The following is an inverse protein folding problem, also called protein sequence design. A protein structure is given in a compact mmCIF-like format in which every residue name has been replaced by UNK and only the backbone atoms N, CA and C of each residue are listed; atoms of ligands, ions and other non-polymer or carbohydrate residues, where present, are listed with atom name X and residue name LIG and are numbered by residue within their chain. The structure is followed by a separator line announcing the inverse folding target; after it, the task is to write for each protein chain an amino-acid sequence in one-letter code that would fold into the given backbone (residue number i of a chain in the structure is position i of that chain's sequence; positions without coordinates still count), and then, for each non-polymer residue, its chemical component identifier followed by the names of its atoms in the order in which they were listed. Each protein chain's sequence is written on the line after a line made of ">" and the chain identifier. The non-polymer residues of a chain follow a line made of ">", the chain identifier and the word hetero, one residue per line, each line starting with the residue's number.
data_IF_842186311779
#
_entry.id   IF_842186311779
#
_cell.length_a   1.000
_cell.length_b   1.000
_cell.length_c   1.000
_cell.angle_alpha   90.00
_cell.angle_beta   90.00
_cell.angle_gamma   90.00
#
_symmetry.space_group_name_H-M   'P 1'
#
loop_
_entity.id
_entity.type
_entity.pdbx_description
1 polymer ?
#
# COMPACT_ATOMS: atom_id res chain seq x y z
N UNK A 1 -66.81 -25.36 3.42
CA UNK A 1 -66.91 -26.44 3.13
C UNK A 1 -66.12 -26.88 2.66
N UNK A 2 -65.70 -28.19 3.24
CA UNK A 2 -64.63 -29.20 2.81
C UNK A 2 -63.39 -29.08 1.55
N UNK A 3 -62.36 -29.43 1.88
CA UNK A 3 -61.37 -30.34 2.32
C UNK A 3 -60.03 -30.88 2.26
N UNK A 4 -59.22 -31.24 2.48
CA UNK A 4 -57.93 -31.77 2.70
C UNK A 4 -57.23 -32.15 1.28
N UNK A 5 -55.80 -32.56 1.25
CA UNK A 5 -54.97 -33.42 2.09
C UNK A 5 -53.65 -32.92 1.44
N UNK A 6 -52.29 -33.27 2.49
CA UNK A 6 -51.67 -34.62 2.77
C UNK A 6 -50.24 -34.89 1.78
N UNK A 7 -49.33 -34.96 2.34
CA UNK A 7 -48.70 -36.03 3.66
C UNK A 7 -47.10 -35.34 4.03
N UNK A 8 -46.88 -35.38 4.81
CA UNK A 8 -45.73 -35.55 5.25
C UNK A 8 -44.95 -37.07 5.48
N UNK A 9 -43.40 -37.03 5.40
CA UNK A 9 -43.02 -37.90 6.34
C UNK A 9 -41.99 -37.78 6.79
N UNK A 10 -42.30 -38.64 8.39
CA UNK A 10 -41.39 -38.46 9.80
C UNK A 10 -40.53 -40.12 9.38
N UNK A 11 -39.45 -39.83 9.61
CA UNK A 11 -38.68 -41.00 10.38
C UNK A 11 -37.80 -40.95 11.11
N UNK A 12 -38.01 -41.99 11.97
CA UNK A 12 -37.61 -42.13 13.47
C UNK A 12 -36.41 -43.14 13.20
N UNK A 13 -35.49 -42.93 14.48
CA UNK A 13 -34.62 -43.80 15.12
C UNK A 13 -34.09 -45.35 14.65
N UNK A 14 -32.92 -45.51 14.44
CA UNK A 14 -32.20 -46.91 15.43
C UNK A 14 -30.91 -46.92 15.31
N UNK A 15 -29.46 -46.36 15.93
CA UNK A 15 -29.66 -47.11 17.64
C UNK A 15 -28.20 -47.65 17.28
N UNK A 16 -27.40 -47.24 18.46
CA UNK A 16 -26.21 -48.14 18.96
C UNK A 16 -25.13 -48.79 18.39
N UNK A 17 -23.46 -48.66 18.72
CA UNK A 17 -22.72 -48.89 19.23
C UNK A 17 -21.43 -48.51 19.66
N UNK A 18 -21.18 -48.66 21.21
CA UNK A 18 -19.43 -47.95 21.91
C UNK A 18 -17.89 -48.81 21.45
N UNK A 19 -17.40 -47.84 21.47
CA UNK A 19 -16.02 -48.56 21.57
C UNK A 19 -14.98 -47.33 23.13
N UNK A 20 -15.47 -47.84 23.93
CA UNK A 20 -14.42 -47.01 25.10
C UNK A 20 -12.38 -47.69 24.61
N UNK A 21 -11.91 -46.59 25.24
CA UNK A 21 -10.67 -46.58 25.44
C UNK A 21 -9.73 -45.81 26.37
N UNK A 22 -9.91 -46.04 27.45
CA UNK A 22 -8.71 -45.16 28.33
C UNK A 22 -7.32 -46.11 28.66
N UNK A 23 -6.25 -45.61 28.46
CA UNK A 23 -5.45 -44.42 29.36
C UNK A 23 -3.83 -44.73 29.61
N UNK A 24 -3.37 -43.20 30.20
CA UNK A 24 -1.96 -44.02 31.04
C UNK A 24 -0.85 -43.66 30.42
N UNK A 25 0.11 -43.34 31.02
CA UNK A 25 1.16 -42.30 31.18
C UNK A 25 2.65 -43.21 30.99
N UNK A 26 3.75 -42.76 31.09
CA UNK A 26 4.57 -42.61 31.57
C UNK A 26 6.00 -41.81 31.74
N UNK A 27 6.19 -41.03 32.41
CA UNK A 27 7.96 -40.55 32.35
C UNK A 27 8.54 -41.81 32.60
N UNK A 28 9.80 -41.47 32.77
CA UNK A 28 11.05 -41.66 33.61
C UNK A 28 12.36 -41.02 32.73
N UNK A 29 13.36 -40.37 33.89
CA UNK A 29 14.47 -40.11 34.19
C UNK A 29 15.42 -41.25 34.28
N UNK A 30 16.55 -40.97 34.36
CA UNK A 30 17.82 -41.90 34.55
C UNK A 30 18.51 -42.66 33.88
N UNK A 31 19.95 -42.54 34.29
CA UNK A 31 20.83 -41.94 34.62
C UNK A 31 22.28 -42.00 33.93
N UNK A 32 23.08 -40.88 33.69
CA UNK A 32 24.18 -40.68 34.35
C UNK A 32 25.21 -42.04 34.26
N UNK A 33 26.29 -41.79 33.50
CA UNK A 33 27.54 -42.52 33.78
C UNK A 33 28.49 -41.21 34.09
N UNK A 34 29.37 -41.27 35.09
CA UNK A 34 30.61 -40.26 35.28
C UNK A 34 31.95 -41.16 34.37
N UNK A 35 32.64 -40.13 34.11
CA UNK A 35 34.36 -40.31 34.61
C UNK A 35 35.17 -39.16 33.65
N UNK A 36 35.21 -37.71 34.64
CA UNK A 36 36.44 -37.95 34.89
C UNK A 36 37.69 -37.84 33.97
N UNK A 37 38.55 -36.87 33.88
CA UNK A 37 39.85 -36.05 34.58
C UNK A 37 40.03 -34.99 33.97
N UNK A 38 40.09 -34.12 34.94
CA UNK A 38 41.42 -33.23 34.56
C UNK A 38 42.20 -32.84 33.55
N UNK A 39 42.37 -31.10 33.04
CA UNK A 39 43.69 -30.29 33.20
C UNK A 39 43.16 -29.53 32.58
N UNK A 40 43.30 -28.15 33.43
CA UNK A 40 44.19 -26.84 32.82
C UNK A 40 45.38 -26.80 32.43
N UNK A 41 45.11 -25.74 31.35
CA UNK A 41 46.80 -24.98 31.76
C UNK A 41 46.34 -23.52 30.89
N UNK A 42 46.47 -22.93 31.93
CA UNK A 42 46.45 -21.43 31.33
C UNK A 42 47.10 -21.11 30.01
N UNK A 43 47.42 -20.44 29.26
CA UNK A 43 48.22 -20.06 28.24
C UNK A 43 47.83 -18.52 27.70
N UNK A 44 48.71 -17.62 28.56
CA UNK A 44 48.47 -16.32 27.39
C UNK A 44 49.10 -16.60 26.04
N UNK A 45 48.21 -16.26 25.10
CA UNK A 45 48.86 -15.70 23.69
C UNK A 45 48.12 -14.38 23.25
N UNK A 46 48.74 -13.51 23.48
CA UNK A 46 48.51 -12.09 22.14
C UNK A 46 48.81 -12.84 20.71
N UNK A 47 47.48 -12.57 19.86
CA UNK A 47 47.91 -12.53 18.68
C UNK A 47 46.84 -12.20 17.71
N UNK A 48 47.04 -11.07 17.42
CA UNK A 48 46.24 -10.35 16.06
C UNK A 48 45.05 -10.32 15.97
N UNK A 49 44.33 -9.30 15.86
CA UNK A 49 44.05 -8.95 14.15
C UNK A 49 43.21 -9.82 13.07
N UNK A 50 42.07 -10.15 13.98
CA UNK A 50 41.23 -10.81 12.29
C UNK A 50 40.42 -9.55 12.24
N UNK A 51 41.35 -8.59 11.01
CA UNK A 51 40.29 -7.56 10.51
C UNK A 51 39.39 -8.74 9.34
N UNK A 52 37.83 -8.31 10.09
CA UNK A 52 37.31 -9.26 9.12
C UNK A 52 37.39 -8.40 7.75
N UNK A 53 37.60 -8.87 6.39
CA UNK A 53 37.32 -8.69 5.58
C UNK A 53 35.80 -8.16 5.06
N UNK A 54 35.61 -6.25 5.32
CA UNK A 54 33.92 -6.54 5.21
C UNK A 54 33.80 -7.23 3.94
N UNK A 55 32.95 -8.19 4.17
CA UNK A 55 32.04 -8.83 2.84
C UNK A 55 31.28 -7.45 2.19
N UNK A 56 31.81 -7.52 0.85
CA UNK A 56 31.18 -6.61 -0.41
C UNK A 56 30.19 -5.92 -0.02
N UNK A 57 28.91 -5.45 -0.11
CA UNK A 57 28.01 -5.47 0.04
C UNK A 57 27.31 -4.96 -1.05
N UNK A 58 26.22 -5.89 -1.38
CA UNK A 58 25.98 -5.46 -2.78
C UNK A 58 24.31 -5.06 -3.01
N UNK A 59 23.45 -4.94 -3.56
CA UNK A 59 22.42 -4.72 -3.63
C UNK A 59 21.49 -6.26 -4.37
N UNK A 60 20.37 -5.80 -3.69
CA UNK A 60 19.41 -7.19 -4.34
C UNK A 60 19.08 -7.01 -5.84
N UNK A 61 19.03 -7.96 -6.79
CA UNK A 61 18.64 -7.46 -8.37
C UNK A 61 16.97 -7.74 -8.63
N UNK A 62 16.49 -8.16 -7.29
CA UNK A 62 14.43 -8.77 -7.43
C UNK A 62 14.29 -7.26 -7.28
N UNK A 63 12.86 -6.44 -7.42
CA UNK A 63 12.16 -5.26 -7.25
C UNK A 63 11.72 -6.30 -5.87
N UNK A 64 11.56 -4.73 -4.79
CA UNK A 64 10.81 -4.91 -3.68
C UNK A 64 9.93 -3.75 -3.49
N UNK A 65 8.85 -4.09 -2.33
CA UNK A 65 8.18 -3.26 -1.89
C UNK A 65 7.71 -3.58 -0.54
N UNK A 66 7.09 -2.77 0.42
CA UNK A 66 6.36 -3.15 1.38
C UNK A 66 5.94 -4.15 1.73
N UNK A 67 5.84 -4.30 2.50
CA UNK A 67 5.49 -6.15 3.05
C UNK A 67 6.21 -7.26 2.20
N UNK A 68 7.28 -6.83 1.77
CA UNK A 68 8.22 -8.13 1.06
C UNK A 68 8.86 -8.48 2.23
N UNK A 69 9.53 -9.79 2.40
CA UNK A 69 10.28 -10.19 3.42
C UNK A 69 11.20 -11.36 3.11
N UNK A 70 12.44 -11.33 3.76
CA UNK A 70 13.82 -12.39 3.79
C UNK A 70 14.95 -11.70 3.38
N UNK A 71 15.52 -12.88 2.41
CA UNK A 71 17.25 -12.64 2.20
C UNK A 71 17.39 -11.24 1.19
N UNK A 72 16.40 -11.05 0.11
CA UNK A 72 16.88 -9.95 -0.79
C UNK A 72 16.55 -8.88 0.01
N UNK A 73 15.41 -8.24 1.07
CA UNK A 73 14.88 -7.13 2.25
C UNK A 73 16.26 -6.86 2.65
N UNK A 74 16.95 -8.49 3.49
CA UNK A 74 18.08 -7.68 4.29
C UNK A 74 18.89 -7.27 3.92
N UNK A 75 19.52 -7.49 2.03
CA UNK A 75 20.09 -7.38 1.60
C UNK A 75 19.78 -5.72 1.38
N UNK A 76 19.12 -5.41 0.99
CA UNK A 76 18.99 -3.81 0.43
C UNK A 76 18.66 -3.24 1.96
N UNK A 77 18.73 -3.46 2.60
CA UNK A 77 18.80 -3.23 4.37
C UNK A 77 20.50 -2.96 4.67
N UNK A 78 21.03 -3.43 4.57
CA UNK A 78 22.28 -3.88 4.61
C UNK A 78 22.99 -2.51 3.38
N UNK A 79 22.67 -2.63 2.61
CA UNK A 79 22.86 -1.46 1.05
C UNK A 79 22.91 -0.40 1.56
N UNK A 80 21.17 -0.29 1.98
CA UNK A 80 20.95 1.24 2.30
C UNK A 80 21.75 2.15 3.97
N UNK A 81 22.22 0.98 4.41
CA UNK A 81 22.89 1.01 5.83
C UNK A 81 24.19 1.47 5.49
N UNK A 82 24.87 0.94 5.06
CA UNK A 82 26.51 1.02 4.08
C UNK A 82 26.36 2.58 3.36
N UNK A 83 25.31 2.87 2.93
CA UNK A 83 25.20 3.93 2.57
C UNK A 83 25.20 5.36 3.42
N UNK A 84 24.67 4.76 4.63
CA UNK A 84 24.65 5.70 5.92
C UNK A 84 22.93 5.64 6.14
N UNK A 85 22.19 5.26 5.88
CA UNK A 85 20.94 5.37 5.75
C UNK A 85 21.01 4.46 7.58
N UNK A 86 19.48 4.67 8.65
CA UNK A 86 19.39 4.64 9.53
C UNK A 86 17.78 3.65 9.21
N UNK A 87 18.56 2.22 8.97
CA UNK A 87 17.43 1.24 8.59
C UNK A 87 17.83 0.20 9.63
N UNK A 88 16.57 -0.47 10.12
CA UNK A 88 17.12 -1.91 10.75
C UNK A 88 17.05 -3.26 9.46
N UNK A 89 18.24 -4.22 10.40
CA UNK A 89 18.52 -5.38 9.39
C UNK A 89 17.44 -6.78 9.64
N UNK A 90 15.85 -6.34 9.69
CA UNK A 90 15.42 -7.79 10.14
C UNK A 90 14.66 -8.53 9.28
N UNK A 91 14.94 -7.93 7.71
CA UNK A 91 14.61 -8.61 6.49
C UNK A 91 12.82 -8.62 6.40
N UNK A 92 12.57 -7.72 6.71
CA UNK A 92 11.26 -6.85 6.28
C UNK A 92 11.40 -5.66 6.14
N UNK A 93 10.55 -5.36 4.67
CA UNK A 93 10.10 -4.35 3.99
C UNK A 93 9.32 -3.73 4.86
N UNK A 94 9.83 -2.72 6.14
CA UNK A 94 8.80 -2.04 6.91
C UNK A 94 8.68 -0.47 6.42
N UNK A 95 7.81 0.33 7.18
CA UNK A 95 7.95 1.69 7.16
C UNK A 95 9.43 2.63 7.02
N UNK A 96 10.33 2.04 7.84
CA UNK A 96 11.52 2.89 7.98
C UNK A 96 12.64 2.64 6.52
N UNK A 97 12.33 1.37 5.94
CA UNK A 97 12.74 0.64 4.90
C UNK A 97 12.49 1.53 3.50
N UNK A 98 10.80 1.56 3.74
CA UNK A 98 10.14 2.41 2.60
C UNK A 98 10.25 3.98 2.27
N UNK A 99 11.09 4.30 3.52
CA UNK A 99 11.25 5.51 3.59
C UNK A 99 12.56 5.83 3.66
N UNK A 100 13.72 4.81 3.81
CA UNK A 100 15.15 5.21 2.97
C UNK A 100 14.97 5.37 1.55
N UNK A 101 14.40 4.15 1.14
CA UNK A 101 14.37 3.96 -0.32
C UNK A 101 13.27 4.90 -0.55
N UNK A 102 12.31 5.93 -0.40
CA UNK A 102 12.03 7.17 -1.16
C UNK A 102 12.67 8.07 -0.96
N UNK A 103 13.26 8.56 0.13
CA UNK A 103 14.29 9.20 0.43
C UNK A 103 15.41 9.33 -1.03
N UNK A 104 16.21 8.01 -0.88
CA UNK A 104 16.78 8.05 -1.96
C UNK A 104 16.72 8.27 -3.10
N UNK A 105 15.57 7.56 -3.88
CA UNK A 105 14.59 8.13 -4.45
C UNK A 105 14.73 9.46 -4.95
N UNK A 106 14.07 10.30 -4.22
CA UNK A 106 13.93 11.83 -3.47
C UNK A 106 14.93 12.69 -4.30
N UNK A 107 16.23 12.05 -4.43
CA UNK A 107 17.69 12.84 -4.38
C UNK A 107 18.26 12.94 -5.73
N UNK A 108 17.11 11.93 -6.64
CA UNK A 108 17.68 11.47 -8.26
C UNK A 108 17.05 11.77 -9.54
N UNK A 109 16.91 12.73 -10.29
CA UNK A 109 15.91 13.34 -11.13
C UNK A 109 15.24 11.87 -11.77
N UNK A 110 15.94 11.16 -12.81
CA UNK A 110 15.10 9.92 -12.93
C UNK A 110 14.74 8.86 -12.42
N UNK A 111 14.22 8.99 -11.20
CA UNK A 111 13.77 8.12 -10.13
C UNK A 111 12.24 8.66 -9.85
N UNK A 112 11.55 8.03 -9.36
CA UNK A 112 9.86 8.49 -9.19
C UNK A 112 10.36 7.66 -7.43
N UNK A 113 9.56 8.66 -6.68
CA UNK A 113 9.68 8.61 -5.25
C UNK A 113 8.38 8.06 -4.79
N UNK A 114 8.75 6.45 -5.07
CA UNK A 114 7.29 5.65 -4.52
C UNK A 114 7.59 4.60 -3.75
N UNK A 115 9.03 4.38 -2.61
CA UNK A 115 8.65 3.81 -2.08
C UNK A 115 9.18 2.08 -2.06
N UNK A 116 9.17 2.24 -3.38
CA UNK A 116 9.35 0.77 -4.32
C UNK A 116 10.45 0.57 -5.10
N UNK A 117 11.35 -0.41 -4.23
CA UNK A 117 12.65 -0.52 -5.04
C UNK A 117 12.57 -1.37 -6.39
N UNK A 118 12.45 -0.39 -7.04
CA UNK A 118 12.15 -1.08 -8.59
C UNK A 118 13.73 -1.26 -9.14
N UNK A 119 13.23 -1.32 -10.47
CA UNK A 119 14.40 -1.38 -11.41
C UNK A 119 15.29 -0.78 -11.67
N UNK A 120 15.28 0.82 -11.99
CA UNK A 120 16.36 1.68 -11.44
C UNK A 120 16.44 2.41 -10.81
N UNK A 121 16.04 1.75 -9.74
CA UNK A 121 16.06 2.19 -8.13
C UNK A 121 17.58 0.97 -7.88
N UNK A 122 17.29 -0.28 -7.93
CA UNK A 122 17.95 -1.01 -8.38
C UNK A 122 19.57 -0.59 -9.18
N UNK A 123 19.01 -0.09 -10.36
CA UNK A 123 20.73 0.40 -11.12
C UNK A 123 21.15 1.12 -10.61
N UNK A 124 20.36 2.23 -9.76
CA UNK A 124 20.85 3.58 -8.93
C UNK A 124 21.42 2.95 -8.14
N UNK A 125 20.95 2.28 -7.34
CA UNK A 125 21.72 1.35 -5.81
C UNK A 125 23.05 0.81 -6.13
N UNK A 126 23.29 -0.06 -7.57
CA UNK A 126 24.21 -0.77 -7.50
C UNK A 126 25.50 0.24 -7.94
N UNK A 127 25.23 1.07 -8.58
CA UNK A 127 26.44 2.37 -8.98
C UNK A 127 27.07 3.41 -7.43
N UNK A 128 25.76 3.64 -6.69
CA UNK A 128 26.33 3.58 -5.57
C UNK A 128 26.93 3.17 -4.51
N UNK A 129 26.79 1.91 -4.85
CA UNK A 129 27.62 1.19 -3.83
C UNK A 129 29.18 0.45 -4.69
N UNK A 130 29.40 0.84 -5.87
CA UNK A 130 30.33 -0.10 -6.12
C UNK A 130 31.17 1.81 -6.84
N UNK A 131 30.73 2.61 -7.84
CA UNK A 131 31.28 3.92 -8.34
C UNK A 131 31.73 5.06 -7.21
N UNK A 132 29.81 5.07 -6.67
CA UNK A 132 30.20 6.76 -5.81
C UNK A 132 30.40 6.02 -4.12
N UNK A 133 30.85 5.00 -3.96
CA UNK A 133 31.00 4.58 -2.51
C UNK A 133 31.90 5.42 -1.84
N UNK A 134 31.23 5.81 -0.32
CA UNK A 134 31.26 7.16 0.24
C UNK A 134 31.46 8.68 -0.08
N UNK A 135 30.65 8.75 -0.78
CA UNK A 135 30.50 10.30 -1.61
C UNK A 135 28.92 10.87 -1.37
N UNK A 136 27.98 9.32 -1.51
CA UNK A 136 26.68 9.50 -1.51
C UNK A 136 26.47 9.58 0.30
N UNK A 137 25.58 10.86 0.77
CA UNK A 137 24.86 10.71 2.14
C UNK A 137 23.10 11.01 2.02
N UNK A 138 22.40 10.38 2.51
CA UNK A 138 21.44 10.59 2.97
C UNK A 138 21.20 11.97 2.93
N UNK A 139 19.89 12.39 2.10
CA UNK A 139 19.35 13.83 2.59
C UNK A 139 18.31 14.14 3.55
N UNK A 140 17.62 12.60 4.03
CA UNK A 140 16.92 12.75 5.01
C UNK A 140 15.76 13.98 4.74
N UNK A 141 15.46 14.11 3.60
CA UNK A 141 13.74 14.92 3.03
C UNK A 141 12.58 14.29 3.56
N UNK A 142 12.62 12.96 3.71
CA UNK A 142 11.74 12.87 4.44
C UNK A 142 12.40 12.42 6.32
N UNK A 143 12.27 12.86 6.82
CA UNK A 143 12.79 12.89 8.25
C UNK A 143 11.27 11.87 9.10
N UNK A 144 12.46 10.83 9.60
CA UNK A 144 10.98 10.01 10.57
C UNK A 144 11.00 10.78 12.13
N UNK A 145 10.08 11.80 12.29
CA UNK A 145 9.86 12.20 13.53
C UNK A 145 9.26 11.46 14.37
N UNK A 146 10.38 11.39 15.63
CA UNK A 146 9.40 10.57 16.64
C UNK A 146 8.43 11.02 17.53
N UNK A 147 8.14 12.29 17.24
CA UNK A 147 6.65 12.99 17.19
C UNK A 147 5.90 13.08 16.11
N UNK A 148 4.77 12.23 16.43
CA UNK A 148 3.38 12.29 15.65
C UNK A 148 2.87 13.32 15.36
N UNK A 149 3.19 13.93 14.59
CA UNK A 149 2.64 15.45 14.07
C UNK A 149 0.64 15.10 13.69
N UNK A 150 0.14 15.74 14.27
CA UNK A 150 -1.16 15.93 14.02
C UNK A 150 -2.13 16.82 13.42
N UNK A 151 -2.56 16.58 12.09
CA UNK A 151 -3.49 17.37 11.64
C UNK A 151 -4.77 17.79 12.15
N UNK A 152 -5.43 19.07 11.66
CA UNK A 152 -6.91 19.25 12.55
C UNK A 152 -7.62 18.25 11.89
N UNK A 153 -8.78 17.47 13.28
CA UNK A 153 -9.45 16.29 13.15
C UNK A 153 -8.78 15.40 13.92
N UNK A 154 -7.61 15.65 14.40
CA UNK A 154 -6.90 14.56 15.07
C UNK A 154 -6.21 13.18 13.93
N UNK A 155 -6.61 13.21 12.68
CA UNK A 155 -5.61 12.50 11.96
C UNK A 155 -4.09 12.46 11.93
N UNK A 156 -3.11 11.40 12.36
CA UNK A 156 -1.75 11.56 11.47
C UNK A 156 -1.37 11.79 10.71
N UNK A 157 -0.56 13.09 10.87
CA UNK A 157 0.09 13.33 9.85
C UNK A 157 1.21 12.40 9.06
N UNK A 158 1.30 11.94 8.01
CA UNK A 158 2.33 10.48 6.95
C UNK A 158 3.61 11.48 7.11
N UNK A 159 4.06 10.42 7.51
CA UNK A 159 6.21 11.00 7.06
C UNK A 159 6.46 10.79 5.79
N UNK A 160 6.32 9.63 5.26
CA UNK A 160 6.31 9.35 3.90
C UNK A 160 5.05 9.58 2.87
N UNK A 161 4.60 10.64 2.71
CA UNK A 161 3.86 11.22 1.81
C UNK A 161 3.83 10.35 0.30
N UNK A 162 5.16 10.01 -0.09
CA UNK A 162 5.08 10.11 -1.46
C UNK A 162 5.33 8.17 -1.65
N UNK A 163 5.14 7.18 -0.38
CA UNK A 163 5.17 6.47 -0.39
C UNK A 163 3.80 5.61 -1.32
N UNK A 164 4.02 4.84 -2.55
CA UNK A 164 3.04 4.65 -3.43
C UNK A 164 1.64 3.59 -2.44
N UNK A 165 2.12 3.47 -1.26
CA UNK A 165 1.02 2.61 -0.06
C UNK A 165 0.64 3.64 0.64
N UNK A 166 1.24 4.66 0.77
CA UNK A 166 0.64 5.54 1.55
C UNK A 166 -1.19 5.53 1.76
N UNK A 167 -1.48 5.15 2.79
CA UNK A 167 -2.93 5.35 3.63
C UNK A 167 -3.09 6.55 4.08
N UNK A 168 -4.10 6.79 2.98
CA UNK A 168 -4.86 8.35 3.12
C UNK A 168 -6.30 8.31 3.63
N UNK A 169 -6.58 8.79 4.83
CA UNK A 169 -7.97 8.68 5.12
C UNK A 169 -8.64 9.45 6.46
N UNK A 170 -9.21 9.54 7.05
CA UNK A 170 -10.11 10.32 7.80
C UNK A 170 -9.09 10.06 9.19
N UNK A 171 -8.14 9.17 9.41
CA UNK A 171 -7.12 8.78 10.45
C UNK A 171 -5.80 8.92 10.15
N UNK A 172 -5.36 9.24 8.70
CA UNK A 172 -3.70 9.75 7.95
C UNK A 172 -4.31 10.74 6.95
N UNK A 173 -3.67 11.96 7.27
CA UNK A 173 -3.47 12.71 6.65
C UNK A 173 -2.00 13.01 5.61
N UNK A 174 -2.35 13.53 4.79
CA UNK A 174 -0.93 13.78 4.26
C UNK A 174 -0.41 15.64 4.89
N UNK A 175 0.72 15.57 4.80
CA UNK A 175 1.19 17.34 5.28
C UNK A 175 0.20 18.41 4.02
N UNK A 176 0.02 19.07 4.61
CA UNK A 176 -0.45 20.77 3.82
C UNK A 176 0.09 20.96 3.01
N UNK A 177 1.61 21.24 2.91
CA UNK A 177 2.43 21.33 1.91
C UNK A 177 3.01 20.21 0.77
N UNK A 178 2.46 19.06 0.65
CA UNK A 178 2.92 18.23 -0.12
C UNK A 178 1.92 18.48 -1.05
N UNK A 179 3.17 18.61 -2.25
CA UNK A 179 2.45 18.70 -3.78
C UNK A 179 3.79 17.33 -4.59
N UNK A 180 3.02 16.56 -5.03
CA UNK A 180 3.71 15.54 -5.70
C UNK A 180 4.51 16.23 -7.29
N UNK A 181 5.92 15.88 -7.24
CA UNK A 181 6.74 16.24 -7.58
C UNK A 181 6.77 16.08 -9.39
N UNK A 182 6.31 15.03 -9.38
CA UNK A 182 5.94 14.19 -11.12
C UNK A 182 4.46 14.52 -11.31
N UNK A 183 3.62 15.07 -11.04
CA UNK A 183 2.25 15.43 -11.74
C UNK A 183 2.80 15.19 -13.24
N UNK A 184 1.38 14.96 -13.62
CA UNK A 184 1.47 14.65 -15.37
C UNK A 184 0.39 14.85 -15.77
N UNK A 185 -0.23 14.98 -16.49
CA UNK A 185 -1.60 15.11 -17.62
C UNK A 185 -1.47 13.67 -18.44
N UNK A 186 -2.33 12.92 -17.89
CA UNK A 186 -2.12 10.94 -18.27
C UNK A 186 -3.22 11.85 -20.30
N UNK A 187 -2.35 10.84 -20.76
CA UNK A 187 -3.07 10.58 -22.58
C UNK A 187 -3.87 10.13 -22.50
N UNK A 188 -5.21 10.53 -21.86
CA UNK A 188 -6.94 9.94 -22.00
C UNK A 188 -7.85 11.19 -21.87
N UNK A 189 -8.96 10.70 -22.50
CA UNK A 189 -10.04 11.38 -22.74
C UNK A 189 -10.72 11.78 -21.45
N UNK A 190 -10.95 13.22 -21.61
CA UNK A 190 -11.55 13.68 -20.18
C UNK A 190 -13.02 14.45 -21.08
N UNK A 191 -14.32 14.32 -19.96
CA UNK A 191 -15.17 15.26 -20.84
C UNK A 191 -15.19 16.81 -20.87
N UNK A 192 -13.96 17.60 -20.69
CA UNK A 192 -13.96 18.42 -20.70
C UNK A 192 -12.40 18.82 -21.29
N UNK A 193 -11.96 20.47 -21.77
CA UNK A 193 -10.67 20.68 -22.43
C UNK A 193 -10.26 21.21 -22.08
N UNK A 194 -10.39 22.25 -20.88
CA UNK A 194 -9.49 23.23 -19.89
C UNK A 194 -8.39 22.16 -19.27
N UNK A 195 -7.33 23.34 -19.49
CA UNK A 195 -6.31 22.39 -18.46
C UNK A 195 -6.20 22.95 -17.03
N UNK A 196 -7.11 21.93 -16.33
CA UNK A 196 -7.00 21.97 -15.01
C UNK A 196 -6.33 20.89 -14.24
N UNK A 197 -5.83 21.53 -13.04
CA UNK A 197 -4.87 20.13 -12.28
C UNK A 197 -5.90 18.79 -12.09
N UNK A 198 -6.93 18.98 -11.49
CA UNK A 198 -7.95 17.63 -12.03
C UNK A 198 -7.49 17.15 -12.99
N UNK A 199 -7.00 17.28 -13.63
CA UNK A 199 -6.87 16.08 -14.78
C UNK A 199 -5.27 15.74 -14.64
N UNK A 200 -4.58 16.30 -13.82
CA UNK A 200 -3.39 15.55 -13.95
C UNK A 200 -2.94 14.29 -12.21
N UNK A 201 -2.18 13.90 -12.84
CA UNK A 201 -1.59 12.39 -11.98
C UNK A 201 -0.12 12.16 -11.79
N UNK A 202 0.03 11.30 -10.69
CA UNK A 202 1.52 11.16 -10.66
C UNK A 202 2.32 10.40 -11.66
N UNK A 203 2.90 10.49 -12.40
CA UNK A 203 3.68 9.58 -13.47
C UNK A 203 3.42 8.38 -13.67
N UNK A 204 3.52 7.93 -12.96
CA UNK A 204 3.76 6.21 -12.95
C UNK A 204 2.23 5.78 -12.67
N UNK A 205 1.36 6.49 -12.19
CA UNK A 205 -0.26 6.52 -12.42
C UNK A 205 -0.76 6.67 -13.36
N UNK A 206 -0.71 8.00 -14.20
CA UNK A 206 -0.54 8.26 -15.00
C UNK A 206 -0.68 6.96 -16.38
N UNK A 207 1.03 6.67 -16.54
CA UNK A 207 1.15 5.82 -17.04
C UNK A 207 0.60 4.76 -17.05
N UNK A 208 0.12 4.21 -15.98
CA UNK A 208 -0.84 2.95 -15.67
C UNK A 208 -1.94 2.84 -16.09
N UNK A 209 -2.70 4.39 -16.08
CA UNK A 209 -4.18 4.68 -16.34
C UNK A 209 -4.38 4.36 -17.92
N UNK A 210 -2.89 5.55 -18.64
CA UNK A 210 -3.09 5.29 -20.08
C UNK A 210 -3.22 4.03 -20.57
N UNK A 211 -2.39 2.59 -20.05
CA UNK A 211 -2.32 1.81 -20.51
C UNK A 211 -3.90 0.77 -20.07
N UNK A 212 -4.50 1.30 -18.97
CA UNK A 212 -5.84 0.62 -19.13
C UNK A 212 -6.78 1.37 -19.91
N UNK A 213 -6.67 2.34 -20.12
CA UNK A 213 -7.78 2.80 -20.90
C UNK A 213 -7.44 2.59 -22.56
N UNK A 214 -5.86 2.42 -22.68
CA UNK A 214 -5.90 1.61 -24.23
C UNK A 214 -6.33 0.73 -24.28
N UNK A 215 -6.65 -0.30 -23.13
CA UNK A 215 -7.01 -1.62 -23.06
C UNK A 215 -8.39 -1.55 -23.23
N UNK A 216 -9.13 -0.86 -22.54
CA UNK A 216 -10.77 -0.78 -22.44
C UNK A 216 -11.38 -0.23 -23.56
N UNK A 217 -10.60 0.77 -24.67
CA UNK A 217 -10.63 0.94 -25.56
C UNK A 217 -10.62 -0.49 -26.77
N UNK A 218 -9.66 -1.03 -26.46
CA UNK A 218 -9.62 -2.89 -27.71
C UNK A 218 -11.06 -3.57 -27.28
N UNK A 219 -11.71 -3.40 -25.82
CA UNK A 219 -12.82 -3.90 -25.44
C UNK A 219 -13.93 -3.11 -26.12
N UNK A 220 -14.03 -2.13 -27.06
CA UNK A 220 -14.98 -1.04 -27.17
C UNK A 220 -15.62 -0.69 -25.90
N UNK A 221 -14.84 -0.08 -24.97
CA UNK A 221 -15.73 0.42 -23.77
C UNK A 221 -15.03 2.09 -23.87
N UNK A 222 -15.96 2.92 -23.73
CA UNK A 222 -15.87 4.27 -23.26
C UNK A 222 -15.05 4.87 -22.02
N UNK A 223 -14.21 4.64 -21.56
CA UNK A 223 -13.48 5.32 -20.48
C UNK A 223 -12.96 6.88 -20.69
N UNK A 224 -13.54 7.70 -19.26
CA UNK A 224 -13.58 9.08 -19.38
C UNK A 224 -12.80 9.36 -18.22
N UNK A 225 -11.52 9.95 -17.80
CA UNK A 225 -11.07 10.11 -16.62
C UNK A 225 -11.59 11.75 -16.38
N UNK A 226 -12.18 11.99 -14.77
CA UNK A 226 -12.97 13.04 -14.70
C UNK A 226 -12.42 13.88 -13.40
N UNK A 227 -11.66 12.85 -12.59
CA UNK A 227 -10.83 13.99 -11.64
C UNK A 227 -9.69 13.38 -11.05
N UNK A 228 -8.88 13.78 -11.27
CA UNK A 228 -7.17 13.68 -10.66
C UNK A 228 -6.71 14.34 -9.14
N UNK A 229 -5.28 14.62 -9.18
CA UNK A 229 -5.03 15.74 -8.25
C UNK A 229 -5.61 16.21 -7.46
N UNK A 230 -5.75 16.77 -6.89
CA UNK A 230 -6.29 18.21 -5.51
C UNK A 230 -5.60 18.79 -4.82
N UNK A 231 -5.30 19.66 -4.96
CA UNK A 231 -3.69 20.55 -3.61
C UNK A 231 -5.05 20.43 -2.17
N UNK A 232 -4.01 20.75 -1.18
CA UNK A 232 -4.56 20.87 0.25
C UNK A 232 -5.69 21.90 0.09
N UNK A 233 -5.24 23.05 -0.41
CA UNK A 233 -6.11 24.53 -0.08
C UNK A 233 -7.34 24.21 -1.02
N UNK A 234 -7.05 23.37 -2.04
CA UNK A 234 -8.60 23.32 -2.88
C UNK A 234 -9.13 22.33 -2.38
N UNK A 235 -9.03 21.22 -1.58
CA UNK A 235 -9.45 20.39 -0.48
C UNK A 235 -10.50 21.14 0.94
N UNK A 236 -9.51 22.37 1.68
CA UNK A 236 -9.78 23.18 2.61
C UNK A 236 -10.96 23.79 2.07
N UNK A 237 -11.12 24.95 0.63
CA UNK A 237 -12.16 25.51 0.39
C UNK A 237 -13.46 24.52 0.21
N UNK A 238 -13.28 23.10 -0.25
CA UNK A 238 -14.46 22.07 -0.56
C UNK A 238 -14.80 22.04 0.91
N UNK A 239 -13.95 21.31 1.74
CA UNK A 239 -14.34 21.50 3.04
C UNK A 239 -15.11 22.30 3.74
N UNK A 240 -14.71 24.07 3.65
CA UNK A 240 -15.31 25.01 4.46
C UNK A 240 -16.58 25.46 3.95
N UNK A 241 -16.77 25.26 2.52
CA UNK A 241 -18.51 25.27 2.14
C UNK A 241 -18.94 24.20 2.41
N UNK A 242 -18.73 22.92 3.00
CA UNK A 242 -19.67 22.20 3.44
C UNK A 242 -19.88 22.05 4.65
N UNK A 243 -18.90 22.78 5.15
CA UNK A 243 -19.27 22.98 6.74
C UNK A 243 -20.43 24.15 7.05
N UNK A 244 -19.68 24.94 5.91
CA UNK A 244 -21.10 26.13 5.67
C UNK A 244 -22.41 26.01 5.65
N UNK A 245 -22.61 25.04 4.79
CA UNK A 245 -23.97 24.72 4.15
C UNK A 245 -24.41 23.56 4.98
N UNK A 246 -23.85 22.71 6.29
CA UNK A 246 -24.30 21.64 6.70
C UNK A 246 -23.86 21.31 7.74
N UNK A 247 -22.54 22.47 8.68
CA UNK A 247 -21.60 21.79 10.10
C UNK A 247 -20.74 20.96 9.92
N UNK A 248 -20.30 21.28 10.25
CA UNK A 248 -18.64 19.99 10.21
C UNK A 248 -19.00 18.83 10.62
N UNK A 249 -19.76 17.95 11.71
CA UNK A 249 -20.03 16.86 11.96
C UNK A 249 -20.51 16.20 10.37
N UNK A 250 -21.41 17.10 9.62
CA UNK A 250 -22.49 16.00 8.75
C UNK A 250 -21.25 16.48 7.64
N UNK A 251 -20.75 17.41 7.27
CA UNK A 251 -19.69 17.87 6.29
C UNK A 251 -18.61 16.57 6.46
N UNK A 252 -18.07 16.48 7.59
CA UNK A 252 -16.88 14.91 7.47
C UNK A 252 -17.65 13.67 7.56
N UNK A 253 -18.45 13.82 6.93
CA UNK A 253 -19.21 12.51 6.16
C UNK A 253 -19.05 12.35 5.41
N UNK A 254 -19.01 12.84 4.25
CA UNK A 254 -19.05 13.32 2.79
C UNK A 254 -18.89 13.45 2.50
N UNK A 255 -17.32 14.72 2.81
CA UNK A 255 -16.28 15.40 2.59
C UNK A 255 -14.92 15.06 3.47
N UNK A 256 -13.43 14.62 2.79
CA UNK A 256 -12.54 14.83 3.67
C UNK A 256 -12.38 16.16 3.97
N UNK A 257 -11.27 16.09 4.95
CA UNK A 257 -10.83 17.32 5.69
C UNK A 257 -9.46 17.32 4.51
N UNK A 258 -9.04 18.55 4.91
CA UNK A 258 -7.72 19.05 4.11
C UNK A 258 -6.98 18.14 4.33
N UNK A 259 -5.84 17.58 3.41
CA UNK A 259 -4.57 15.71 3.86
C UNK A 259 -5.22 15.04 4.04
N UNK A 260 -6.56 14.58 4.07
CA UNK A 260 -7.00 13.62 4.37
C UNK A 260 -8.12 12.63 3.13
N UNK A 261 -7.92 13.48 1.94
CA UNK A 261 -8.49 13.41 0.54
C UNK A 261 -7.41 12.33 -0.29
N UNK A 262 -7.37 11.31 -0.56
CA UNK A 262 -6.24 10.55 -1.60
C UNK A 262 -6.12 11.45 -3.29
N UNK A 263 -6.93 12.17 -3.53
CA UNK A 263 -6.76 12.93 -4.72
C UNK A 263 -5.63 13.75 -4.23
N UNK A 264 -4.66 14.42 -3.11
CA UNK A 264 -3.73 15.08 -3.09
C UNK A 264 -2.40 14.26 -3.12
N UNK A 265 -2.43 12.99 -2.73
CA UNK A 265 -1.33 11.69 -3.33
C UNK A 265 -1.58 11.90 -4.69
N UNK A 266 -1.68 12.28 -5.52
CA UNK A 266 -2.27 12.31 -7.10
C UNK A 266 -1.65 10.77 -7.67
N UNK A 267 -2.42 10.02 -6.77
CA UNK A 267 -1.86 8.33 -7.42
C UNK A 267 -3.74 7.89 -6.97
N UNK A 268 -5.12 8.86 -7.16
CA UNK A 268 -5.87 8.65 -7.78
C UNK A 268 -6.52 9.49 -8.92
N UNK A 269 -7.71 8.72 -9.15
CA UNK A 269 -8.29 9.44 -10.85
C UNK A 269 -9.74 8.71 -10.93
N UNK A 270 -10.86 9.66 -10.61
CA UNK A 270 -12.13 9.21 -10.66
C UNK A 270 -12.96 8.90 -12.13
N UNK A 271 -13.16 8.21 -12.46
CA UNK A 271 -13.24 7.65 -13.69
C UNK A 271 -14.81 7.45 -13.77
N UNK A 272 -15.13 7.51 -15.51
CA UNK A 272 -16.51 7.88 -15.45
C UNK A 272 -16.89 7.05 -17.06
N UNK A 273 -17.92 7.14 -17.91
CA UNK A 273 -18.58 6.67 -18.90
C UNK A 273 -19.26 7.58 -19.94
N UNK A 274 -19.55 7.45 -21.06
CA UNK A 274 -20.54 8.61 -21.47
C UNK A 274 -22.21 7.31 -21.24
N UNK A 275 -22.25 6.30 -21.09
CA UNK A 275 -23.35 5.67 -20.16
C UNK A 275 -24.40 6.26 -19.06
N UNK A 276 -23.42 7.08 -18.55
CA UNK A 276 -23.86 7.82 -17.16
C UNK A 276 -24.12 9.10 -17.10
N UNK A 277 -23.41 9.38 -18.28
CA UNK A 277 -24.01 10.97 -18.83
C UNK A 277 -22.26 12.17 -18.14
N UNK A 278 -21.38 10.78 -17.84
CA UNK A 278 -20.15 11.56 -17.11
C UNK A 278 -20.40 11.55 -15.17
N UNK A 279 -21.36 11.11 -14.87
CA UNK A 279 -21.53 11.38 -13.82
C UNK A 279 -21.03 10.25 -13.04
N UNK A 280 -20.23 11.25 -11.44
CA UNK A 280 -19.28 10.05 -10.46
C UNK A 280 -20.81 9.78 -9.85
N UNK A 281 -21.44 8.17 -9.87
CA UNK A 281 -22.29 7.89 -9.67
C UNK A 281 -22.08 6.38 -9.31
N UNK A 282 -22.81 5.55 -8.16
CA UNK A 282 -22.94 4.37 -7.88
C UNK A 282 -23.09 3.08 -8.78
N UNK A 283 -24.29 3.80 -9.88
CA UNK A 283 -24.72 3.41 -11.10
C UNK A 283 -23.54 2.87 -12.45
N UNK A 284 -22.35 3.97 -12.35
CA UNK A 284 -20.87 3.51 -13.00
C UNK A 284 -20.74 1.97 -12.84
N UNK A 285 -20.88 1.58 -11.81
CA UNK A 285 -20.89 0.11 -11.48
C UNK A 285 -21.48 -1.07 -11.80
N UNK A 286 -22.32 -0.32 -12.28
CA UNK A 286 -23.68 -1.19 -13.31
C UNK A 286 -23.45 -1.10 -15.23
N UNK A 287 -22.53 -0.39 -15.36
CA UNK A 287 -21.70 -0.16 -16.41
C UNK A 287 -21.33 -0.77 -17.30
N UNK A 288 -21.54 -1.52 -18.59
CA UNK A 288 -20.15 -2.49 -19.13
C UNK A 288 -18.48 -1.84 -18.60
N UNK A 289 -18.44 -0.74 -18.93
CA UNK A 289 -16.59 0.05 -17.96
C UNK A 289 -16.92 -0.03 -17.02
N UNK A 290 -17.75 0.06 -15.48
CA UNK A 290 -17.02 -0.28 -14.66
C UNK A 290 -18.14 -1.98 -13.94
N UNK A 291 -17.94 -2.77 -14.87
CA UNK A 291 -18.23 -4.02 -14.45
C UNK A 291 -16.39 -4.49 -15.19
N UNK A 292 -16.10 -3.64 -15.78
CA UNK A 292 -14.66 -4.05 -16.92
C UNK A 292 -13.84 -3.49 -15.58
N UNK A 293 -13.88 -2.28 -15.37
CA UNK A 293 -12.97 -2.13 -14.55
C UNK A 293 -12.58 -2.54 -13.17
N UNK A 294 -13.77 -3.38 -12.28
CA UNK A 294 -14.07 -4.30 -11.41
C UNK A 294 -13.24 -5.04 -11.57
N UNK A 295 -12.78 -5.84 -13.16
CA UNK A 295 -12.49 -7.13 -13.42
C UNK A 295 -10.87 -7.00 -13.90
N UNK A 296 -10.40 -5.67 -14.13
CA UNK A 296 -9.35 -5.40 -15.30
C UNK A 296 -8.26 -4.63 -14.21
N UNK A 297 -8.91 -3.42 -13.51
CA UNK A 297 -8.42 -2.32 -13.13
C UNK A 297 -6.71 -2.77 -12.17
N UNK A 298 -7.00 -3.67 -11.26
CA UNK A 298 -6.16 -4.89 -10.84
C UNK A 298 -4.36 -5.02 -11.93
N UNK A 299 -4.84 -5.10 -13.02
CA UNK A 299 -4.01 -5.82 -13.72
C UNK A 299 -3.03 -4.47 -14.42
N UNK A 300 -3.36 -3.26 -14.11
CA UNK A 300 -3.15 -2.22 -14.26
C UNK A 300 -2.19 -1.42 -12.83
N UNK A 301 -2.60 -2.27 -11.85
CA UNK A 301 -2.24 -1.52 -10.93
C UNK A 301 -3.14 -0.83 -10.07
N UNK A 302 -4.24 -0.81 -9.87
CA UNK A 302 -5.21 0.12 -9.52
C UNK A 302 -6.57 -0.34 -8.79
N UNK A 303 -6.85 0.03 -7.76
CA UNK A 303 -7.98 -1.10 -7.13
C UNK A 303 -9.58 -0.05 -7.10
N UNK A 304 -10.36 -0.40 -7.15
CA UNK A 304 -11.26 0.08 -6.59
C UNK A 304 -11.44 0.81 -5.01
N UNK A 305 -11.12 1.83 -4.65
CA UNK A 305 -10.71 2.34 -2.81
C UNK A 305 -11.67 2.32 -2.10
N UNK A 306 -13.04 2.00 -2.87
CA UNK A 306 -14.03 2.46 -1.81
C UNK A 306 -14.87 1.22 -2.15
N UNK A 307 -14.80 -0.35 -2.24
CA UNK A 307 -15.53 -1.14 -2.89
C UNK A 307 -16.90 -1.35 -1.71
N UNK A 308 -18.35 -2.21 -2.34
CA UNK A 308 -19.45 -1.95 -1.45
C UNK A 308 -19.10 -3.02 -0.53
N UNK A 309 -19.98 -2.68 0.65
CA UNK A 309 -20.02 -3.29 1.98
C UNK A 309 -19.00 -3.19 2.61
N UNK A 310 -17.77 -2.22 2.48
CA UNK A 310 -16.58 -1.69 3.13
C UNK A 310 -16.83 -0.70 3.83
N UNK A 311 -17.98 -0.10 4.30
CA UNK A 311 -18.35 1.17 4.85
C UNK A 311 -17.90 1.20 6.31
N UNK A 312 -17.88 0.22 6.78
CA UNK A 312 -17.27 1.01 8.27
C UNK A 312 -16.00 0.51 8.56
N UNK A 313 -15.33 0.23 7.56
CA UNK A 313 -13.74 0.04 7.14
C UNK A 313 -13.27 1.35 6.91
N UNK A 314 -13.56 2.10 5.40
CA UNK A 314 -13.02 2.59 4.72
C UNK A 314 -13.58 4.50 5.09
N UNK A 315 -15.02 4.28 6.00
CA UNK A 315 -15.60 5.34 6.69
C UNK A 315 -16.37 6.58 5.11
N UNK A 316 -16.02 5.36 3.67
CA UNK A 316 -16.48 6.15 2.72
C UNK A 316 -17.87 5.10 2.19
N UNK A 317 -18.67 5.64 1.44
CA UNK A 317 -19.67 4.56 0.78
C UNK A 317 -19.22 4.01 -0.70
N UNK A 318 -19.85 3.32 -1.05
CA UNK A 318 -19.45 2.49 -2.47
C UNK A 318 -19.16 3.52 -3.48
N UNK A 319 -17.72 3.77 -3.96
CA UNK A 319 -17.35 4.30 -4.88
C UNK A 319 -16.79 3.89 -6.16
N UNK A 320 -17.62 3.23 -7.16
CA UNK A 320 -17.28 2.48 -8.11
C UNK A 320 -16.22 3.44 -9.21
N UNK A 321 -16.02 4.21 -9.03
CA UNK A 321 -15.43 5.14 -9.99
C UNK A 321 -14.28 5.79 -9.69
N UNK A 322 -13.80 5.53 -8.60
CA UNK A 322 -12.83 6.26 -7.65
C UNK A 322 -11.70 5.06 -7.62
N UNK A 323 -10.86 5.37 -8.37
CA UNK A 323 -9.82 4.34 -8.61
C UNK A 323 -8.13 4.80 -8.06
N UNK A 324 -7.69 3.87 -6.55
CA UNK A 324 -6.55 4.29 -6.42
C UNK A 324 -5.26 3.41 -6.82
N UNK A 325 -3.71 4.13 -7.59
CA UNK A 325 -3.03 3.07 -7.72
C UNK A 325 -2.06 3.37 -6.94
N UNK A 326 -1.88 1.58 -6.49
CA UNK A 326 -1.27 0.84 -5.15
C UNK A 326 -0.15 0.17 -6.28
N UNK A 327 -0.03 0.06 -7.41
CA UNK A 327 1.01 -1.10 -8.04
C UNK A 327 0.51 -1.95 -7.84
N UNK A 328 1.03 -2.67 -9.40
CA UNK A 328 0.39 -4.39 -9.51
C UNK A 328 0.92 -5.59 -8.37
N UNK A 329 1.45 -5.13 -7.91
CA UNK A 329 1.72 -7.01 -6.77
C UNK A 329 0.67 -6.38 -5.88
N UNK A 330 0.78 -5.26 -5.13
CA UNK A 330 -0.31 -4.70 -4.00
C UNK A 330 -2.30 -4.74 -4.92
N UNK A 331 -2.07 -4.31 -5.68
CA UNK A 331 -3.68 -4.24 -6.58
C UNK A 331 -4.26 -5.47 -6.82
N UNK A 332 -3.43 -6.22 -7.21
CA UNK A 332 -4.11 -7.88 -7.69
C UNK A 332 -4.06 -8.63 -6.08
N UNK A 333 -3.44 -8.63 -5.02
CA UNK A 333 -3.69 -9.02 -4.16
C UNK A 333 -4.84 -8.76 -3.20
N UNK A 334 -5.19 -7.06 -3.33
CA UNK A 334 -6.75 -6.44 -3.19
C UNK A 334 -7.80 -6.76 -3.52
N UNK A 335 -7.76 -6.82 -4.76
CA UNK A 335 -9.04 -6.76 -5.31
C UNK A 335 -9.41 -8.77 -5.32
N UNK A 336 -8.52 -9.59 -5.63
CA UNK A 336 -8.48 -10.57 -5.54
C UNK A 336 -9.08 -11.47 -4.60
N UNK A 337 -8.60 -10.48 -3.10
CA UNK A 337 -9.42 -11.08 -1.72
C UNK A 337 -11.10 -10.08 -1.23
N UNK A 338 -11.41 -9.38 -2.54
CA UNK A 338 -12.16 -8.58 -1.42
C UNK A 338 -11.72 -7.77 -0.37
N UNK A 339 -10.57 -7.04 -0.74
CA UNK A 339 -9.96 -6.34 0.63
C UNK A 339 -9.37 -5.16 0.02
N UNK A 340 -9.86 -3.72 1.40
CA UNK A 340 -9.40 -2.91 1.19
C UNK A 340 -7.88 -2.68 1.47
N UNK A 341 -7.29 -1.16 1.09
CA UNK A 341 -6.41 -0.60 1.51
C UNK A 341 -5.79 -0.91 2.87
N UNK A 342 -6.84 -0.37 3.77
CA UNK A 342 -6.64 -0.49 5.44
C UNK A 342 -6.63 -1.70 5.82
N UNK A 343 -7.23 -2.63 5.32
CA UNK A 343 -6.98 -4.30 5.23
C UNK A 343 -5.72 -4.64 5.09
N UNK A 344 -5.66 -4.48 3.67
CA UNK A 344 -3.99 -4.89 3.52
C UNK A 344 -2.82 -4.63 4.44
N UNK A 345 -2.94 -3.63 4.90
CA UNK A 345 -1.49 -2.55 5.48
C UNK A 345 -2.05 -3.65 7.00
N UNK A 346 -3.11 -3.45 7.44
CA UNK A 346 -3.38 -4.09 8.89
C UNK A 346 -3.23 -2.83 9.76
N UNK A 347 -3.77 -1.63 9.21
CA UNK A 347 -4.12 -0.30 9.75
C UNK A 347 -5.42 0.31 9.51
N UNK A 348 -6.35 0.52 10.66
CA UNK A 348 -7.42 1.29 10.71
C UNK A 348 -7.36 2.52 10.98
#
# INVERSE_FOLDING_TARGET
>A
MLKRKGRGITILMVLLLLFTGCSIQTSKETQQDNTSEESSPANTGNNTDSVEKEKEVKAPTEELQKKDEGKPVRTLQLALRSLGYEVEVDGVYNAETTLAVTDLQLQFKNLEGTGVYDKKTIETLQRLLTTDKGNFKPNKILAMNKDVQKANGGATVLQNPYDQLALVNKQHALPADYIPKDLVTPNVRFPFTEDLPKKQMRQIAATALEKMFAAADKAELDLFAQSGYRSYERQDAIFASNVNEHGEEAANKFSARPGESEHQTGLTMDVTSPDINYRLTTEFGKTDEGEWIEKHAADYGFIIRYPKGKEDITKYQYEPWHLRFVGKKAAKEIMTNGITLEEYLKEK
#
